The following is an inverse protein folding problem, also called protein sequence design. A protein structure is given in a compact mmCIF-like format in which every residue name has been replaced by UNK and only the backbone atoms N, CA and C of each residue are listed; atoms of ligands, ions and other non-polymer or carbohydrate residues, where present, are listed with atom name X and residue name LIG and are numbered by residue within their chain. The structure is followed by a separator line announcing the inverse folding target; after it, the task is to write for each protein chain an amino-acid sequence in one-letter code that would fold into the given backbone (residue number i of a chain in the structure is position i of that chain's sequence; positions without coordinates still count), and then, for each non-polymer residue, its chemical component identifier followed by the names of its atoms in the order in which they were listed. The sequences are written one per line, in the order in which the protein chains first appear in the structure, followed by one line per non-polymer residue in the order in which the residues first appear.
data_IF_458926960466
#
_entry.id   IF_458926960466
#
_cell.length_a   1.000
_cell.length_b   1.000
_cell.length_c   1.000
_cell.angle_alpha   90.00
_cell.angle_beta   90.00
_cell.angle_gamma   90.00
#
_symmetry.space_group_name_H-M   'P 1'
#
loop_
_entity.id
_entity.type
_entity.pdbx_description
1 polymer ?
#
# COMPACT_ATOMS: atom_id res chain seq x y z
N UNK A 1 -41.20 -15.84 -16.33
CA UNK A 1 -41.02 -17.36 -16.60
C UNK A 1 -38.89 -17.38 -17.19
N UNK A 2 -38.97 -18.78 -16.43
CA UNK A 2 -37.37 -18.63 -15.59
C UNK A 2 -36.27 -18.36 -16.76
N UNK A 3 -35.37 -17.90 -16.27
CA UNK A 3 -33.62 -17.84 -17.03
C UNK A 3 -33.06 -18.72 -15.67
N UNK A 4 -32.41 -19.89 -15.74
CA UNK A 4 -31.75 -20.59 -14.38
C UNK A 4 -31.06 -19.64 -13.96
N UNK A 5 -31.29 -20.34 -12.08
CA UNK A 5 -29.92 -20.63 -11.51
C UNK A 5 -28.77 -21.30 -11.99
N UNK A 6 -27.61 -20.41 -12.19
CA UNK A 6 -26.27 -20.91 -12.05
C UNK A 6 -26.34 -22.84 -11.10
N UNK A 7 -25.96 -23.47 -11.44
CA UNK A 7 -25.59 -24.87 -10.70
C UNK A 7 -24.01 -25.06 -10.32
N UNK A 8 -23.34 -24.25 -9.61
CA UNK A 8 -21.73 -25.07 -9.49
C UNK A 8 -21.75 -24.91 -7.89
N UNK A 9 -21.21 -25.79 -6.84
CA UNK A 9 -21.50 -25.73 -5.72
C UNK A 9 -20.74 -24.99 -4.82
N UNK A 10 -21.73 -24.42 -3.79
CA UNK A 10 -20.93 -24.22 -2.68
C UNK A 10 -20.19 -25.09 -1.86
N UNK A 11 -18.98 -24.77 -2.14
CA UNK A 11 -17.95 -25.79 -1.25
C UNK A 11 -17.22 -24.34 -0.73
N UNK A 12 -17.64 -23.58 0.22
CA UNK A 12 -17.16 -22.39 0.66
C UNK A 12 -17.74 -21.33 1.75
N UNK A 13 -18.07 -22.18 2.68
CA UNK A 13 -18.24 -21.70 3.94
C UNK A 13 -19.22 -21.36 4.53
N UNK A 14 -19.94 -21.32 5.55
CA UNK A 14 -20.59 -20.58 6.15
C UNK A 14 -20.34 -19.04 6.83
N UNK A 15 -20.32 -18.01 6.27
CA UNK A 15 -20.24 -16.73 6.71
C UNK A 15 -21.24 -15.84 5.75
N UNK A 16 -22.11 -16.13 5.72
CA UNK A 16 -23.30 -14.97 4.90
C UNK A 16 -22.93 -13.40 5.51
N UNK A 17 -22.23 -12.89 6.52
CA UNK A 17 -21.95 -11.97 7.42
C UNK A 17 -20.14 -11.75 6.24
N UNK A 18 -19.56 -12.06 5.33
CA UNK A 18 -18.80 -11.24 4.63
C UNK A 18 -19.09 -9.91 4.24
N UNK A 19 -18.53 -9.25 4.79
CA UNK A 19 -18.76 -7.79 3.89
C UNK A 19 -17.88 -7.78 2.87
N UNK A 20 -19.20 -7.45 1.77
CA UNK A 20 -18.35 -7.11 0.04
C UNK A 20 -17.14 -6.59 0.38
N UNK A 21 -15.84 -6.68 -0.17
CA UNK A 21 -15.03 -5.77 -0.51
C UNK A 21 -15.86 -4.51 -0.81
N UNK A 22 -14.81 -3.27 0.17
CA UNK A 22 -15.88 -2.28 0.21
C UNK A 22 -15.83 -1.47 -1.22
N UNK A 23 -17.20 -1.46 -1.48
CA UNK A 23 -17.41 -0.53 -2.83
C UNK A 23 -17.71 0.58 -3.10
N UNK A 24 -16.63 1.53 -2.33
CA UNK A 24 -15.94 2.87 -2.38
C UNK A 24 -14.91 2.72 -3.34
N UNK A 25 -15.35 2.56 -5.05
CA UNK A 25 -14.76 2.68 -6.32
C UNK A 25 -13.91 3.57 -6.10
N UNK A 26 -12.77 3.55 -5.59
CA UNK A 26 -11.54 4.45 -6.69
C UNK A 26 -11.48 4.97 -7.97
N UNK A 27 -11.52 6.34 -7.91
CA UNK A 27 -11.66 7.06 -9.08
C UNK A 27 -10.30 7.79 -9.12
N UNK A 28 -9.59 6.97 -9.85
CA UNK A 28 -8.08 7.33 -10.25
C UNK A 28 -8.51 8.81 -10.82
N UNK A 29 -7.84 10.10 -10.14
CA UNK A 29 -8.39 11.64 -10.45
C UNK A 29 -6.95 11.80 -11.39
N UNK A 30 -5.75 11.38 -11.50
CA UNK A 30 -4.40 11.50 -11.32
C UNK A 30 -3.98 10.42 -13.02
N UNK A 31 -4.66 9.43 -13.22
CA UNK A 31 -4.32 8.58 -14.33
C UNK A 31 -3.15 7.79 -13.65
N UNK A 32 -2.69 7.28 -12.57
CA UNK A 32 -1.71 6.68 -11.95
C UNK A 32 -1.84 5.27 -12.19
N UNK A 33 -3.19 4.91 -12.28
CA UNK A 33 -3.40 3.58 -12.10
C UNK A 33 -2.31 2.48 -13.31
N UNK A 34 -1.52 1.83 -12.33
CA UNK A 34 -1.04 0.87 -13.41
C UNK A 34 -0.93 -0.52 -12.86
N UNK A 35 -1.33 -0.55 -10.89
CA UNK A 35 -1.40 -1.87 -10.62
C UNK A 35 -1.84 -1.43 -9.18
N UNK A 36 -2.79 -2.22 -8.66
CA UNK A 36 -2.93 -2.21 -7.32
C UNK A 36 -2.64 -3.27 -6.24
N UNK A 37 -1.93 -2.96 -5.24
CA UNK A 37 -1.43 -3.80 -4.55
C UNK A 37 -2.24 -4.12 -3.09
N UNK A 38 -2.77 -5.31 -2.95
CA UNK A 38 -3.12 -5.67 -1.30
C UNK A 38 -2.05 -6.16 -0.30
N UNK A 39 -1.81 -5.33 0.32
CA UNK A 39 -1.18 -6.09 1.72
C UNK A 39 -1.68 -5.83 2.69
N UNK A 40 -1.62 -7.13 3.26
CA UNK A 40 -1.72 -7.57 4.96
C UNK A 40 -0.73 -7.49 6.11
N UNK A 41 -0.34 -6.43 6.92
CA UNK A 41 0.66 -6.44 8.06
C UNK A 41 0.50 -7.57 8.79
N UNK A 42 1.49 -7.80 9.46
CA UNK A 42 1.87 -8.89 10.74
C UNK A 42 0.80 -8.56 11.98
N UNK A 43 -0.25 -7.53 12.00
CA UNK A 43 -1.72 -8.11 13.11
C UNK A 43 -2.50 -8.45 12.17
N UNK A 44 -2.55 -8.38 10.70
CA UNK A 44 -3.31 -8.85 9.84
C UNK A 44 -4.57 -7.36 9.37
N UNK A 45 -4.37 -6.31 9.53
CA UNK A 45 -4.74 -4.65 9.37
C UNK A 45 -4.11 -5.13 7.49
N UNK A 46 -5.30 -5.07 6.65
CA UNK A 46 -5.47 -5.22 5.16
C UNK A 46 -5.77 -3.68 4.70
N UNK A 47 -4.72 -3.43 3.70
CA UNK A 47 -5.30 -2.27 2.79
C UNK A 47 -4.94 -2.20 1.29
N UNK A 48 -5.79 -1.80 0.57
CA UNK A 48 -5.06 -1.88 -1.02
C UNK A 48 -4.31 -0.57 -0.97
N UNK A 49 -3.37 -0.22 -1.80
CA UNK A 49 -2.70 0.52 -2.39
C UNK A 49 -2.95 0.64 -3.96
N UNK A 50 -2.92 1.99 -4.24
CA UNK A 50 -2.81 2.28 -5.78
C UNK A 50 -1.67 2.81 -6.24
N UNK A 51 -1.35 3.26 -7.31
CA UNK A 51 -0.63 4.24 -7.52
C UNK A 51 1.28 3.77 -7.71
N UNK A 52 2.04 4.90 -7.34
CA UNK A 52 3.67 4.26 -7.40
C UNK A 52 3.70 3.48 -6.34
N UNK A 53 3.89 2.10 -6.59
CA UNK A 53 4.72 1.10 -6.08
C UNK A 53 5.22 0.51 -6.47
N UNK A 54 5.78 0.69 -7.53
CA UNK A 54 6.52 0.27 -8.51
C UNK A 54 7.93 0.21 -8.33
N UNK A 55 9.22 -0.64 -7.38
CA UNK A 55 9.99 -0.61 -7.57
C UNK A 55 11.46 -1.04 -8.62
N UNK A 56 10.79 -1.58 -9.78
CA UNK A 56 11.27 -2.14 -10.61
C UNK A 56 12.43 -0.83 -11.41
N UNK A 57 12.85 0.33 -10.93
CA UNK A 57 14.03 1.51 -11.27
C UNK A 57 15.10 1.42 -9.93
N UNK A 58 14.92 0.65 -8.69
CA UNK A 58 15.83 0.66 -8.20
C UNK A 58 16.48 -0.37 -8.44
N UNK A 59 17.95 -0.29 -7.86
CA UNK A 59 19.35 -0.94 -8.19
C UNK A 59 19.41 -2.23 -7.15
N UNK A 60 20.07 -3.15 -7.10
CA UNK A 60 19.86 -4.30 -6.09
C UNK A 60 20.42 -3.62 -4.67
N UNK A 61 21.75 -2.64 -4.59
CA UNK A 61 22.14 -2.33 -3.31
C UNK A 61 20.91 -1.50 -2.81
N UNK A 62 20.11 -0.55 -3.56
CA UNK A 62 19.26 -0.09 -2.91
C UNK A 62 17.90 -1.08 -2.60
N UNK A 63 17.74 -1.51 -3.31
CA UNK A 63 16.52 -2.51 -2.59
C UNK A 63 16.74 -3.31 -1.43
N UNK A 64 18.05 -4.07 -1.23
CA UNK A 64 18.97 -4.17 0.01
C UNK A 64 18.87 -3.37 1.02
N UNK A 65 19.09 -2.30 0.76
CA UNK A 65 19.19 -0.91 2.01
C UNK A 65 17.36 -0.92 2.24
N UNK A 66 16.84 -0.93 1.36
CA UNK A 66 15.42 -0.63 1.61
C UNK A 66 14.75 -1.15 2.45
N UNK A 67 14.83 -2.85 1.61
CA UNK A 67 14.26 -4.16 2.45
C UNK A 67 14.37 -4.04 4.22
N UNK A 68 16.13 -3.99 4.21
CA UNK A 68 17.06 -3.44 5.61
C UNK A 68 16.58 -2.39 6.66
N UNK A 69 16.77 -1.28 6.08
CA UNK A 69 15.65 -0.45 6.49
C UNK A 69 13.90 -0.44 7.49
N UNK A 70 13.17 -1.32 6.35
CA UNK A 70 12.22 -1.48 6.61
C UNK A 70 12.21 -2.72 7.82
N UNK A 71 13.06 -3.77 7.69
CA UNK A 71 13.19 -5.13 8.86
C UNK A 71 12.74 -4.74 10.16
N UNK A 72 12.08 -5.84 10.85
CA UNK A 72 11.36 -5.69 12.04
C UNK A 72 12.60 -5.13 12.73
N UNK A 73 14.06 -6.14 12.61
CA UNK A 73 15.07 -5.79 13.69
C UNK A 73 15.64 -4.57 13.44
N UNK A 74 15.38 -3.42 12.87
CA UNK A 74 15.79 -1.98 12.44
C UNK A 74 15.48 -1.28 13.55
N UNK A 75 16.10 -0.84 14.01
CA UNK A 75 16.12 0.25 15.95
C UNK A 75 15.23 1.41 14.68
N UNK A 76 15.09 2.15 13.86
CA UNK A 76 14.55 2.87 13.18
C UNK A 76 13.20 3.04 13.33
N UNK A 77 12.21 3.73 13.99
CA UNK A 77 11.01 4.30 14.26
C UNK A 77 9.59 4.02 12.85
N UNK A 78 10.39 4.88 11.66
CA UNK A 78 9.13 4.86 11.01
C UNK A 78 9.93 4.13 9.80
N UNK A 79 10.59 3.39 9.44
CA UNK A 79 10.95 2.45 8.45
C UNK A 79 12.20 3.68 7.16
N UNK A 80 11.97 3.65 6.03
CA UNK A 80 12.13 4.28 5.36
C UNK A 80 11.51 3.75 3.60
N UNK A 81 10.93 5.14 3.10
CA UNK A 81 9.78 5.49 2.12
C UNK A 81 10.83 5.43 0.96
N UNK A 82 10.63 4.97 0.03
CA UNK A 82 11.25 4.85 -1.09
C UNK A 82 10.78 6.04 -2.52
N UNK A 83 12.08 6.21 -2.99
CA UNK A 83 11.93 7.10 -3.56
C UNK A 83 11.77 6.97 -5.70
N UNK A 84 11.08 8.03 -6.27
CA UNK A 84 10.84 7.69 -8.05
C UNK A 84 11.88 7.78 -8.49
N UNK A 85 11.43 7.22 -9.98
CA UNK A 85 13.36 7.77 -10.81
C UNK A 85 13.62 9.08 -10.98
N UNK A 86 13.34 10.15 -10.05
CA UNK A 86 13.45 11.68 -9.85
C UNK A 86 13.90 12.29 -8.68
N UNK A 87 13.84 10.86 -7.58
CA UNK A 87 14.44 11.11 -6.19
C UNK A 87 13.77 12.02 -5.62
N UNK A 88 12.22 11.74 -5.65
CA UNK A 88 11.02 12.33 -4.69
C UNK A 88 10.67 10.92 -3.97
N UNK A 89 10.63 11.11 -2.63
CA UNK A 89 9.93 10.34 -1.86
C UNK A 89 8.63 9.71 -1.97
N UNK A 90 8.10 8.92 -2.50
CA UNK A 90 7.07 8.05 -2.02
C UNK A 90 6.28 8.25 -0.97
N UNK A 91 5.57 9.23 -1.25
CA UNK A 91 4.47 9.21 0.23
C UNK A 91 3.02 7.98 -0.10
N UNK A 92 2.81 7.53 0.87
CA UNK A 92 0.96 7.00 0.85
C UNK A 92 0.98 7.84 1.67
N UNK A 93 -0.89 7.65 1.01
CA UNK A 93 -1.54 8.72 1.64
C UNK A 93 -2.81 7.86 1.32
N UNK A 94 -3.76 8.19 2.65
CA UNK A 94 -4.91 7.71 3.00
C UNK A 94 -5.77 8.18 1.84
N UNK A 95 -6.98 7.51 1.40
CA UNK A 95 -7.64 8.60 0.28
C UNK A 95 -8.66 9.01 0.84
N UNK A 96 -8.44 10.41 0.53
CA UNK A 96 -9.63 11.67 1.32
C UNK A 96 -9.88 11.39 2.97
N UNK A 97 -8.58 10.89 3.39
CA UNK A 97 -8.08 10.89 4.88
C UNK A 97 -9.27 10.11 6.26
N UNK A 98 -9.48 8.80 5.27
CA UNK A 98 -10.06 8.09 6.04
C UNK A 98 -9.47 6.94 6.64
N UNK A 99 -9.72 6.64 7.63
CA UNK A 99 -8.63 5.71 8.33
C UNK A 99 -8.56 4.37 7.60
N UNK A 100 -9.78 4.15 7.36
CA UNK A 100 -10.28 2.44 6.17
C UNK A 100 -10.08 2.41 4.81
N UNK A 101 -9.75 3.59 4.18
CA UNK A 101 -9.79 4.19 2.81
C UNK A 101 -8.41 3.55 2.05
N UNK A 102 -8.48 3.12 0.64
CA UNK A 102 -7.22 2.57 -0.17
C UNK A 102 -6.07 3.77 0.24
N UNK A 103 -4.96 2.72 0.03
CA UNK A 103 -3.93 4.43 0.08
C UNK A 103 -3.68 4.30 -1.49
N UNK A 104 -3.39 5.84 -1.83
CA UNK A 104 -2.18 6.20 -2.73
C UNK A 104 -1.36 6.36 -2.49
N UNK A 105 0.07 5.72 -3.23
CA UNK A 105 1.07 6.05 -3.52
C UNK A 105 1.71 7.03 -4.68
N UNK A 106 2.19 7.78 -3.74
CA UNK A 106 2.63 9.17 -4.87
C UNK A 106 3.79 9.89 -4.67
N UNK A 107 4.47 10.41 -5.70
CA UNK A 107 5.51 11.47 -5.68
C UNK A 107 5.26 12.65 -4.59
N UNK A 108 6.11 13.29 -3.32
CA UNK A 108 5.73 13.81 -1.96
C UNK A 108 5.81 15.26 -3.22
N UNK A 109 6.39 15.64 -3.91
CA UNK A 109 5.92 16.90 -5.01
C UNK A 109 4.78 16.84 -5.60
N UNK A 110 4.28 15.63 -5.87
CA UNK A 110 2.47 15.66 -6.39
C UNK A 110 1.50 15.85 -5.08
N UNK A 111 2.02 15.21 -4.09
CA UNK A 111 1.12 15.85 -3.44
C UNK A 111 1.30 16.75 -2.44
N UNK A 112 2.51 17.65 -2.76
CA UNK A 112 2.54 19.09 -1.96
C UNK A 112 1.79 19.76 -3.10
N UNK A 113 2.23 19.60 -4.32
CA UNK A 113 1.22 20.31 -5.44
C UNK A 113 -0.51 20.07 -5.60
N UNK A 114 -0.68 19.01 -5.04
CA UNK A 114 -2.10 18.56 -4.51
C UNK A 114 -2.75 18.82 -3.62
N UNK A 115 -2.02 19.12 -2.61
CA UNK A 115 -2.35 19.00 -1.30
C UNK A 115 -3.83 19.84 -0.37
N UNK A 116 -4.27 20.46 -1.01
CA UNK A 116 -5.99 20.99 -0.84
C UNK A 116 -6.69 20.27 -1.20
N UNK A 117 -6.22 19.50 -2.26
CA UNK A 117 -7.53 17.94 -2.63
C UNK A 117 -7.27 17.10 -2.07
N UNK A 118 -6.30 16.49 -1.12
CA UNK A 118 -5.77 15.20 -0.71
C UNK A 118 -6.26 15.82 0.94
N UNK A 119 -5.84 16.87 1.06
CA UNK A 119 -6.57 17.09 2.59
C UNK A 119 -7.85 17.69 3.08
N UNK A 120 -8.90 17.06 2.47
CA UNK A 120 -10.25 18.10 2.97
C UNK A 120 -10.60 18.62 4.29
N UNK A 121 -10.09 17.65 5.39
CA UNK A 121 -10.30 17.62 6.67
C UNK A 121 -8.95 18.26 7.30
N UNK A 122 -8.22 19.13 6.86
CA UNK A 122 -7.13 19.86 6.91
C UNK A 122 -5.92 18.36 7.28
N UNK A 123 -4.26 19.41 7.54
CA UNK A 123 -3.40 18.44 7.81
C UNK A 123 -3.06 17.47 8.77
N UNK A 124 -4.56 17.52 10.09
CA UNK A 124 -4.23 16.45 11.27
C UNK A 124 -5.66 16.08 11.25
N UNK A 125 -6.30 15.81 10.05
CA UNK A 125 -7.44 14.95 10.51
C UNK A 125 -7.26 13.33 9.67
N UNK A 126 -7.87 12.65 10.08
CA UNK A 126 -8.03 11.09 9.09
C UNK A 126 -7.09 10.01 9.64
N UNK A 127 -6.18 9.86 10.08
CA UNK A 127 -6.16 8.59 10.75
C UNK A 127 -5.61 8.56 12.25
N UNK A 128 -6.80 8.30 12.58
CA UNK A 128 -7.39 7.91 13.97
C UNK A 128 -5.79 6.75 14.89
N UNK A 129 -5.40 5.60 14.31
CA UNK A 129 -4.41 5.04 14.43
C UNK A 129 -2.86 4.92 14.10
N UNK A 130 -2.60 6.38 14.11
CA UNK A 130 -0.80 6.37 13.20
C UNK A 130 0.13 5.95 13.50
N UNK A 131 0.27 5.27 14.74
CA UNK A 131 1.33 4.49 15.19
C UNK A 131 1.41 3.14 14.24
N UNK A 132 -0.09 2.44 14.52
CA UNK A 132 -0.37 1.01 13.67
C UNK A 132 0.46 1.54 11.87
N UNK A 133 -0.86 2.72 11.68
CA UNK A 133 -0.50 3.01 9.69
C UNK A 133 1.58 2.54 9.72
N UNK A 134 2.08 3.78 10.42
CA UNK A 134 3.16 3.80 10.55
C UNK A 134 4.18 2.49 10.63
N UNK A 135 3.40 1.34 11.23
CA UNK A 135 4.24 0.22 11.48
C UNK A 135 3.35 -0.52 9.83
N UNK A 136 2.28 -0.10 10.12
CA UNK A 136 2.05 -1.22 8.18
C UNK A 136 2.65 -0.50 7.07
N UNK A 137 3.07 0.63 6.85
CA UNK A 137 3.62 1.19 6.04
C UNK A 137 5.14 0.78 5.83
N UNK A 138 5.73 0.32 7.03
CA UNK A 138 7.15 0.12 7.35
C UNK A 138 7.27 -1.35 6.59
N UNK A 139 6.03 -2.35 7.44
CA UNK A 139 5.93 -3.50 6.65
C UNK A 139 5.23 -3.56 5.24
N UNK A 140 4.85 -2.72 4.71
CA UNK A 140 4.60 -2.36 2.91
C UNK A 140 5.73 -2.45 2.34
N UNK A 141 6.59 -1.69 2.86
CA UNK A 141 7.84 -1.40 1.96
C UNK A 141 9.11 -2.16 2.28
N UNK A 142 9.27 -2.84 3.57
CA UNK A 142 9.74 -3.79 3.63
C UNK A 142 9.86 -5.42 2.66
N UNK A 143 8.14 -5.61 2.54
CA UNK A 143 7.83 -6.45 1.39
C UNK A 143 8.06 -6.45 0.37
N UNK A 144 6.99 -5.08 -0.11
CA UNK A 144 7.39 -4.58 -1.71
C UNK A 144 9.32 -4.75 -2.25
N UNK A 145 10.11 -4.48 -1.07
CA UNK A 145 11.50 -4.33 -1.51
C UNK A 145 11.55 -5.94 -1.91
N UNK A 146 11.17 -7.16 -0.55
CA UNK A 146 11.61 -8.15 -0.77
C UNK A 146 10.93 -9.11 -1.91
N UNK A 147 9.81 -8.66 -2.69
CA UNK A 147 9.27 -9.44 -4.04
C UNK A 147 10.42 -8.78 -5.00
N UNK A 148 10.91 -7.58 -4.92
CA UNK A 148 11.43 -7.34 -5.81
C UNK A 148 12.65 -7.31 -6.47
N UNK A 149 13.63 -7.63 -4.92
CA UNK A 149 14.38 -8.92 -4.49
C UNK A 149 14.48 -9.88 -5.21
N UNK A 150 13.22 -11.05 -4.40
CA UNK A 150 12.71 -12.37 -5.37
C UNK A 150 12.52 -12.40 -7.14
N UNK A 151 11.86 -11.44 -7.05
CA UNK A 151 11.90 -11.32 -8.81
C UNK A 151 13.06 -11.46 -9.64
N UNK A 152 14.12 -10.61 -8.89
CA UNK A 152 15.19 -10.74 -9.85
C UNK A 152 16.05 -12.06 -9.14
N UNK A 153 15.69 -13.31 -9.05
CA UNK A 153 16.65 -14.32 -8.09
C UNK A 153 17.24 -14.12 -7.05
N UNK A 154 17.31 -12.79 -6.49
CA UNK A 154 17.87 -12.23 -5.12
C UNK A 154 17.51 -12.61 -3.65
N UNK A 155 18.09 -14.06 -3.21
CA UNK A 155 17.40 -13.63 -1.70
C UNK A 155 17.79 -12.56 -0.74
N UNK A 156 16.39 -12.10 -0.80
CA UNK A 156 16.37 -10.51 0.88
C UNK A 156 17.03 -11.47 1.63
N UNK A 157 18.59 -10.91 2.04
CA UNK A 157 18.51 -10.57 3.56
C UNK A 157 18.99 -9.50 4.26
N UNK A 158 18.62 -9.78 5.68
CA UNK A 158 18.41 -8.64 6.34
C UNK A 158 19.77 -8.19 6.98
N UNK A 159 20.75 -8.14 6.43
CA UNK A 159 22.57 -8.54 6.57
C UNK A 159 23.22 -7.12 6.05
#
# INVERSE_FOLDING_TARGET
MFIARDPIGLLGGSNVFQYAPNPVMWIDPVGLSRKTTSFTDSTGFTLEVHGYTDLSHYSDSDLKSLHYLNSPDNPRPFGKSPVDRKGNTIVLHHYRQQDMGSIIGMPARQHQSNSKNLHPLGNKGGISNREQFNNWKREFWHNQAAEELKRRGITPSCT
#
